data_IF_541678131735
#
_entry.id   IF_541678131735
#
_cell.length_a   1.000
_cell.length_b   1.000
_cell.length_c   1.000
_cell.angle_alpha   90.00
_cell.angle_beta   90.00
_cell.angle_gamma   90.00
#
_symmetry.space_group_name_H-M   'P 1'
#
loop_
_entity.id
_entity.type
_entity.pdbx_description
1 polymer ?
#
# COMPACT_ATOMS: atom_id res chain seq x y z
N UNK A 1 -59.98 5.32 -12.06
CA UNK A 1 -58.67 5.74 -12.41
C UNK A 1 -57.80 4.93 -12.10
N UNK A 2 -57.04 4.32 -13.53
CA UNK A 2 -56.59 5.18 -14.99
C UNK A 2 -55.13 5.17 -14.40
N UNK A 3 -54.07 4.62 -14.67
CA UNK A 3 -53.34 4.58 -15.92
C UNK A 3 -52.18 5.31 -15.51
N UNK A 4 -51.45 4.52 -15.35
CA UNK A 4 -50.08 4.60 -16.25
C UNK A 4 -48.60 4.02 -15.76
N UNK A 5 -48.49 2.89 -16.71
CA UNK A 5 -47.23 1.83 -17.30
C UNK A 5 -46.06 2.86 -17.26
N UNK A 6 -44.70 2.52 -16.81
CA UNK A 6 -43.31 2.70 -17.51
C UNK A 6 -42.25 2.12 -17.01
N UNK A 7 -42.16 0.67 -17.28
CA UNK A 7 -40.86 -0.27 -17.33
C UNK A 7 -39.88 0.77 -18.04
N UNK A 8 -38.69 0.86 -17.98
CA UNK A 8 -37.87 1.09 -18.79
C UNK A 8 -36.34 0.21 -17.89
N UNK A 9 -35.81 -1.00 -18.59
CA UNK A 9 -34.87 -1.88 -18.54
C UNK A 9 -33.60 -1.59 -18.98
N UNK A 10 -32.69 -1.70 -18.72
CA UNK A 10 -31.60 -1.70 -18.83
C UNK A 10 -31.35 -2.23 -20.29
N UNK A 11 -30.50 -1.60 -21.54
CA UNK A 11 -30.12 -1.64 -22.68
C UNK A 11 -29.15 -2.94 -22.58
N UNK A 12 -29.62 -4.08 -23.18
CA UNK A 12 -29.07 -5.54 -23.38
C UNK A 12 -28.52 -5.27 -25.26
N UNK A 13 -27.37 -5.91 -25.06
CA UNK A 13 -26.82 -6.27 -26.26
C UNK A 13 -26.37 -5.64 -27.87
N UNK A 14 -24.96 -5.44 -27.83
CA UNK A 14 -24.39 -6.42 -29.40
C UNK A 14 -23.41 -6.82 -29.76
N UNK A 15 -23.74 -8.32 -29.78
CA UNK A 15 -22.84 -9.46 -29.99
C UNK A 15 -22.02 -9.15 -31.22
N UNK A 16 -20.25 -8.80 -31.27
CA UNK A 16 -19.85 -8.60 -32.19
C UNK A 16 -18.55 -9.58 -32.19
N UNK A 17 -18.95 -10.95 -33.19
CA UNK A 17 -18.18 -11.75 -33.94
C UNK A 17 -16.52 -11.97 -33.40
N UNK A 18 -16.51 -13.62 -32.31
CA UNK A 18 -15.43 -14.11 -32.44
C UNK A 18 -15.05 -14.22 -34.18
N UNK A 19 -13.63 -14.95 -34.50
CA UNK A 19 -13.43 -15.17 -35.72
C UNK A 19 -12.94 -16.43 -34.84
N UNK A 20 -13.61 -17.82 -35.20
CA UNK A 20 -12.47 -19.06 -35.05
C UNK A 20 -11.38 -18.74 -36.32
N UNK A 21 -10.45 -19.38 -35.91
CA UNK A 21 -9.73 -19.91 -36.84
C UNK A 21 -8.09 -20.65 -36.12
N UNK A 22 -8.25 -21.53 -35.76
CA UNK A 22 -7.06 -22.91 -36.13
C UNK A 22 -6.43 -22.94 -34.80
N UNK A 23 -6.55 -23.66 -34.42
CA UNK A 23 -6.16 -24.74 -33.03
C UNK A 23 -4.97 -25.45 -34.23
N UNK A 24 -3.86 -25.64 -34.74
CA UNK A 24 -2.68 -25.94 -34.87
C UNK A 24 -2.68 -26.38 -34.18
N UNK A 25 -2.40 -27.88 -33.82
CA UNK A 25 -1.97 -28.70 -33.15
C UNK A 25 -0.68 -29.12 -33.51
N UNK A 26 0.35 -28.41 -33.45
CA UNK A 26 1.76 -28.97 -33.49
C UNK A 26 2.42 -29.37 -32.04
N UNK A 27 2.60 -30.73 -32.44
CA UNK A 27 3.38 -31.66 -31.53
C UNK A 27 4.61 -31.22 -31.97
N UNK A 28 5.59 -31.15 -30.40
CA UNK A 28 6.68 -30.78 -30.52
C UNK A 28 7.81 -31.38 -31.58
N UNK A 29 8.40 -30.96 -32.45
CA UNK A 29 9.45 -31.23 -33.11
C UNK A 29 11.09 -30.93 -32.26
N UNK A 30 11.93 -32.20 -31.75
CA UNK A 30 12.94 -32.00 -31.26
C UNK A 30 13.67 -30.93 -31.99
N UNK A 31 13.64 -30.15 -33.14
CA UNK A 31 14.95 -29.24 -33.54
C UNK A 31 14.19 -28.07 -33.21
N UNK A 32 13.09 -27.45 -32.18
CA UNK A 32 12.73 -26.11 -31.73
C UNK A 32 13.93 -25.98 -30.42
N UNK A 33 13.87 -26.54 -29.86
CA UNK A 33 14.98 -26.81 -28.60
C UNK A 33 16.29 -26.03 -28.74
N UNK A 34 17.28 -26.65 -29.94
CA UNK A 34 18.48 -25.87 -30.15
C UNK A 34 18.42 -24.71 -30.33
N UNK A 35 17.83 -24.39 -31.57
CA UNK A 35 17.38 -23.15 -31.70
C UNK A 35 16.89 -22.06 -31.16
N UNK A 36 16.21 -22.16 -29.90
CA UNK A 36 15.29 -21.35 -29.05
C UNK A 36 16.48 -21.05 -27.68
N UNK A 37 17.16 -22.11 -27.92
CA UNK A 37 18.51 -21.82 -26.63
C UNK A 37 19.54 -21.00 -27.22
N UNK A 38 20.22 -21.34 -28.59
CA UNK A 38 20.82 -20.35 -29.05
C UNK A 38 20.71 -19.31 -29.39
N UNK A 39 18.87 -18.54 -28.84
CA UNK A 39 18.56 -17.45 -29.44
C UNK A 39 17.86 -16.44 -28.11
N UNK A 40 18.06 -17.71 -27.00
CA UNK A 40 18.39 -16.95 -25.30
C UNK A 40 19.76 -16.76 -24.66
N UNK A 41 20.61 -17.70 -25.51
CA UNK A 41 22.14 -17.31 -25.32
C UNK A 41 22.26 -15.78 -25.63
N UNK A 42 22.06 -15.82 -26.80
CA UNK A 42 22.04 -14.38 -27.38
C UNK A 42 21.45 -13.17 -27.55
N UNK A 43 20.37 -13.79 -26.62
CA UNK A 43 19.41 -12.24 -25.63
C UNK A 43 20.15 -12.12 -24.37
N UNK A 44 20.46 -13.13 -23.65
CA UNK A 44 21.28 -12.85 -22.90
C UNK A 44 22.68 -12.46 -22.57
N UNK A 45 23.43 -12.91 -23.63
CA UNK A 45 24.59 -12.40 -23.40
C UNK A 45 25.00 -11.06 -24.01
N UNK A 46 24.29 -10.75 -25.34
CA UNK A 46 24.50 -9.62 -26.42
C UNK A 46 23.40 -8.40 -25.80
N UNK A 47 22.01 -8.74 -25.81
CA UNK A 47 20.67 -7.91 -25.85
C UNK A 47 20.35 -7.15 -24.55
N UNK A 48 20.51 -8.26 -23.70
CA UNK A 48 20.06 -7.57 -22.42
C UNK A 48 20.85 -7.21 -21.29
N UNK A 49 22.45 -6.94 -21.65
CA UNK A 49 23.35 -5.81 -21.06
C UNK A 49 23.28 -4.49 -22.11
N UNK A 50 23.06 -4.88 -23.33
CA UNK A 50 22.89 -3.80 -24.32
C UNK A 50 21.79 -2.90 -23.57
N UNK A 51 20.55 -3.43 -23.31
CA UNK A 51 19.19 -2.88 -23.35
C UNK A 51 19.50 -2.43 -21.72
N UNK A 52 20.15 -2.72 -20.49
CA UNK A 52 20.54 -2.31 -19.31
C UNK A 52 21.20 -1.39 -19.18
N UNK A 53 22.46 -1.03 -20.57
CA UNK A 53 23.18 -0.07 -20.40
C UNK A 53 22.26 1.09 -21.08
N UNK A 54 21.61 0.56 -22.20
CA UNK A 54 21.00 1.88 -22.65
C UNK A 54 20.09 2.18 -22.04
N UNK A 55 19.19 1.48 -20.86
CA UNK A 55 19.06 2.39 -20.26
C UNK A 55 19.04 2.84 -19.27
N UNK A 56 20.23 2.42 -18.36
CA UNK A 56 20.61 3.15 -17.51
C UNK A 56 21.24 4.72 -18.06
N UNK A 57 21.78 5.07 -19.31
CA UNK A 57 22.38 6.02 -19.75
C UNK A 57 21.18 6.61 -20.10
N UNK A 58 19.96 6.65 -20.56
CA UNK A 58 18.75 7.34 -20.91
C UNK A 58 18.24 7.79 -19.59
N UNK A 59 18.38 7.01 -18.38
CA UNK A 59 17.89 7.67 -17.42
C UNK A 59 19.25 8.54 -16.45
N UNK A 60 20.40 8.16 -17.14
CA UNK A 60 21.27 9.18 -16.44
C UNK A 60 21.28 10.54 -17.35
N UNK A 61 20.90 10.79 -18.39
CA UNK A 61 20.49 11.83 -19.61
C UNK A 61 19.51 12.06 -18.89
N UNK A 62 18.26 11.70 -18.81
CA UNK A 62 16.67 12.53 -18.05
C UNK A 62 17.74 13.01 -17.03
N UNK A 63 18.12 12.03 -16.59
CA UNK A 63 18.71 12.79 -14.85
C UNK A 63 19.46 14.25 -15.11
N UNK A 64 20.10 14.03 -15.78
CA UNK A 64 21.07 15.55 -16.38
C UNK A 64 20.37 16.33 -16.97
N UNK A 65 19.17 16.50 -17.91
CA UNK A 65 18.54 17.03 -18.48
C UNK A 65 17.53 17.61 -17.71
N UNK A 66 16.65 16.99 -16.74
CA UNK A 66 16.12 17.73 -15.88
C UNK A 66 17.18 18.73 -14.60
N UNK A 67 18.05 17.86 -14.06
CA UNK A 67 19.18 19.19 -13.57
C UNK A 67 19.33 20.21 -14.06
N UNK A 68 19.53 20.13 -15.60
CA UNK A 68 19.62 21.47 -16.80
C UNK A 68 18.35 22.34 -16.98
N UNK A 69 17.40 21.76 -17.12
CA UNK A 69 16.69 22.46 -16.92
C UNK A 69 15.60 23.23 -15.32
N UNK A 70 15.97 22.67 -14.71
CA UNK A 70 15.96 22.88 -13.39
C UNK A 70 16.86 24.19 -13.04
N UNK A 71 18.23 23.80 -13.60
CA UNK A 71 19.09 24.86 -13.44
C UNK A 71 18.57 26.52 -14.37
N UNK A 72 18.35 26.57 -15.65
CA UNK A 72 17.90 27.59 -15.71
C UNK A 72 16.45 27.96 -16.05
N UNK A 73 15.52 27.43 -15.22
CA UNK A 73 14.83 28.07 -14.25
C UNK A 73 14.37 28.85 -13.54
N UNK A 74 15.81 28.10 -12.57
CA UNK A 74 16.20 28.51 -11.27
C UNK A 74 17.18 29.71 -11.60
N UNK A 75 18.15 30.01 -12.60
CA UNK A 75 18.50 31.30 -13.38
C UNK A 75 17.86 32.30 -13.15
N UNK A 76 16.58 32.32 -14.04
CA UNK A 76 15.88 32.92 -14.69
C UNK A 76 15.47 33.34 -13.66
N UNK A 77 14.14 32.61 -12.42
CA UNK A 77 14.19 33.01 -10.93
C UNK A 77 15.32 33.59 -10.55
N UNK A 78 16.76 33.54 -10.29
CA UNK A 78 17.72 34.31 -9.94
C UNK A 78 17.94 36.19 -10.29
N UNK A 79 17.25 35.90 -11.45
CA UNK A 79 17.89 37.22 -12.19
C UNK A 79 16.18 38.26 -12.02
N UNK A 80 15.67 37.43 -11.44
CA UNK A 80 13.81 38.35 -11.61
C UNK A 80 13.27 38.26 -9.73
N UNK A 81 14.62 37.96 -8.51
CA UNK A 81 14.85 37.91 -7.35
C UNK A 81 15.12 39.50 -6.93
N UNK A 82 15.84 39.88 -7.42
CA UNK A 82 16.45 41.28 -7.10
C UNK A 82 15.31 42.41 -7.64
N UNK A 83 14.86 42.32 -9.01
CA UNK A 83 13.70 42.96 -9.35
C UNK A 83 12.17 42.90 -8.74
N UNK A 84 11.84 41.91 -8.15
CA UNK A 84 10.80 41.40 -7.47
C UNK A 84 11.46 42.19 -6.07
N UNK A 85 12.45 42.25 -5.16
CA UNK A 85 12.99 42.46 -4.40
C UNK A 85 13.00 44.00 -4.56
N UNK A 86 13.60 44.63 -5.20
CA UNK A 86 13.48 46.22 -5.00
C UNK A 86 12.03 46.50 -4.35
N UNK A 87 11.07 46.44 -5.74
CA UNK A 87 9.73 46.96 -6.01
C UNK A 87 8.81 46.14 -4.28
N UNK A 88 9.21 45.18 -3.90
CA UNK A 88 8.96 44.83 -2.31
C UNK A 88 9.44 45.10 -1.56
N UNK A 89 10.53 45.98 -1.58
CA UNK A 89 11.22 46.69 -0.49
C UNK A 89 10.42 48.07 -0.46
N UNK A 90 10.22 48.72 -1.88
CA UNK A 90 9.47 49.83 -1.38
C UNK A 90 8.05 49.65 -0.64
N UNK A 91 7.45 48.93 -1.11
CA UNK A 91 5.97 48.70 -0.51
C UNK A 91 6.04 47.99 1.34
N UNK A 92 7.74 47.34 1.45
CA UNK A 92 8.03 47.01 2.63
C UNK A 92 8.18 48.46 3.69
N UNK A 93 9.09 49.08 2.70
CA UNK A 93 9.63 50.56 3.66
C UNK A 93 8.48 51.73 4.05
N UNK A 94 7.33 51.71 2.96
CA UNK A 94 6.48 52.56 3.17
C UNK A 94 5.27 51.57 4.31
N UNK A 95 5.27 50.58 4.13
CA UNK A 95 4.46 49.34 5.21
C UNK A 95 5.17 49.66 6.57
N UNK A 96 6.36 49.67 6.70
CA UNK A 96 7.40 49.59 7.72
C UNK A 96 7.26 50.95 8.35
N UNK A 97 7.49 51.79 7.38
CA UNK A 97 7.01 53.89 7.84
C UNK A 97 5.49 53.89 8.58
N UNK A 98 4.77 53.14 8.13
CA UNK A 98 3.23 53.69 8.23
C UNK A 98 2.86 52.66 9.66
N UNK A 99 3.31 51.76 9.91
CA UNK A 99 3.03 51.14 11.09
C UNK A 99 4.28 51.91 12.11
N UNK A 100 5.68 52.76 11.45
CA UNK A 100 5.92 53.21 13.24
C UNK A 100 5.55 54.46 12.63
N UNK A 101 4.67 55.48 12.32
CA UNK A 101 4.39 56.65 12.18
C UNK A 101 2.96 55.99 13.29
N UNK A 102 2.00 55.30 12.98
CA UNK A 102 0.62 55.15 13.47
C UNK A 102 1.34 54.27 15.41
N UNK A 103 2.13 53.24 15.37
CA UNK A 103 2.94 53.02 16.94
C UNK A 103 3.27 54.64 17.25
N UNK A 104 4.11 55.09 17.11
CA UNK A 104 4.44 56.34 17.66
C UNK A 104 3.36 57.12 18.29
N UNK A 105 2.04 57.07 17.08
CA UNK A 105 0.54 58.00 17.48
C UNK A 105 -0.21 57.05 18.66
N UNK A 106 0.00 55.50 18.48
CA UNK A 106 -0.59 54.59 19.47
C UNK A 106 0.26 54.67 20.63
N UNK A 107 1.38 55.10 21.28
CA UNK A 107 2.30 54.84 21.97
C UNK A 107 1.22 56.09 23.22
N UNK A 108 0.67 56.87 22.69
CA UNK A 108 -0.87 57.77 23.78
C UNK A 108 -1.30 56.65 24.32
N UNK A 109 -1.53 55.23 23.81
CA UNK A 109 -2.32 54.43 24.29
C UNK A 109 -1.04 53.20 24.87
N UNK A 110 -0.85 52.91 26.05
CA UNK A 110 -0.01 51.37 26.39
C UNK A 110 -0.74 50.00 25.94
N UNK A 111 -2.16 50.24 26.53
CA UNK A 111 -3.24 48.76 26.40
C UNK A 111 -3.49 48.30 24.42
N UNK A 112 -2.71 49.32 23.62
CA UNK A 112 -3.00 48.87 22.11
C UNK A 112 -1.51 48.22 21.64
N UNK A 113 -0.57 49.00 22.19
CA UNK A 113 0.93 48.59 21.94
C UNK A 113 1.21 47.28 22.15
N UNK A 114 0.31 47.16 23.68
CA UNK A 114 1.20 45.13 23.68
C UNK A 114 0.76 44.16 22.99
N UNK A 115 -0.72 44.48 22.75
CA UNK A 115 -1.24 43.41 21.54
C UNK A 115 -0.56 43.52 20.59
N UNK A 116 -0.20 44.93 19.80
CA UNK A 116 0.28 44.42 18.19
C UNK A 116 2.05 43.95 18.48
N UNK A 117 2.36 44.37 19.46
CA UNK A 117 4.43 44.04 20.33
C UNK A 117 3.85 42.75 19.95
N UNK A 118 2.80 41.44 20.71
CA UNK A 118 3.27 40.51 20.95
C UNK A 118 2.57 39.45 19.56
N UNK A 119 2.00 40.43 18.68
CA UNK A 119 1.29 39.53 17.38
C UNK A 119 2.82 40.02 16.15
N UNK A 120 3.46 41.44 16.20
CA UNK A 120 4.93 41.20 15.72
C UNK A 120 6.04 40.13 16.19
N UNK A 121 5.84 40.35 17.50
CA UNK A 121 7.14 39.65 18.03
C UNK A 121 6.89 37.61 17.57
N UNK A 122 5.88 36.86 17.81
CA UNK A 122 5.01 35.93 17.49
C UNK A 122 5.66 35.94 15.78
N UNK A 123 5.35 36.99 14.55
CA UNK A 123 5.84 37.05 13.30
C UNK A 123 7.34 36.67 12.88
N UNK A 124 8.07 37.35 13.85
CA UNK A 124 9.57 37.98 13.18
C UNK A 124 10.31 36.69 14.17
N UNK A 125 9.42 35.90 15.28
CA UNK A 125 10.16 34.80 16.09
C UNK A 125 10.47 33.91 15.11
N UNK A 126 11.25 33.30 14.61
CA UNK A 126 12.12 32.07 13.59
C UNK A 126 11.03 30.68 13.73
N UNK A 127 10.73 30.55 15.48
CA UNK A 127 9.64 29.20 15.68
C UNK A 127 8.26 29.33 16.02
N UNK A 128 7.86 30.37 16.49
CA UNK A 128 6.52 30.71 16.42
C UNK A 128 6.04 30.69 14.71
N UNK A 129 6.36 31.51 13.89
CA UNK A 129 5.90 31.71 12.76
C UNK A 129 6.45 29.98 11.85
N UNK A 130 7.18 28.99 11.99
CA UNK A 130 7.04 27.63 11.63
C UNK A 130 5.96 26.97 12.58
N UNK A 131 5.60 26.81 13.29
CA UNK A 131 4.56 26.46 14.33
C UNK A 131 3.34 26.88 13.75
N UNK A 132 2.93 28.34 13.30
CA UNK A 132 1.95 28.79 12.84
C UNK A 132 1.69 28.58 11.40
N UNK A 133 2.58 28.34 10.74
CA UNK A 133 2.84 27.45 9.15
C UNK A 133 2.44 26.09 9.33
N UNK A 134 2.69 25.15 10.11
CA UNK A 134 2.58 23.85 10.50
C UNK A 134 1.08 23.74 10.58
N UNK A 135 0.93 24.61 11.63
CA UNK A 135 -0.63 24.33 12.14
C UNK A 135 -2.02 24.67 11.24
N UNK A 136 -1.49 26.19 10.55
CA UNK A 136 -2.16 26.89 9.93
C UNK A 136 -2.63 26.36 8.49
N UNK A 137 -1.65 26.22 7.73
CA UNK A 137 -1.24 25.55 6.36
C UNK A 137 -1.79 24.02 6.24
N UNK A 138 -1.43 23.37 7.49
CA UNK A 138 -1.95 21.86 7.51
C UNK A 138 -3.63 21.90 7.36
N UNK A 139 -4.18 22.65 7.90
CA UNK A 139 -5.88 22.44 7.59
C UNK A 139 -6.11 23.06 5.90
N UNK A 140 -5.33 23.91 5.32
CA UNK A 140 -5.16 24.10 4.50
C UNK A 140 -5.07 23.25 3.06
N UNK A 141 -4.41 21.61 3.57
CA UNK A 141 -4.43 20.88 2.83
C UNK A 141 -5.73 20.79 1.88
N UNK A 142 -5.87 20.97 0.66
CA UNK A 142 -6.63 20.84 0.07
C UNK A 142 -7.64 19.52 0.05
N UNK A 143 -9.00 19.67 0.02
CA UNK A 143 -9.98 18.63 -0.17
C UNK A 143 -9.50 16.81 -1.16
N UNK A 144 -8.77 17.40 -2.05
CA UNK A 144 -8.39 16.29 -3.38
C UNK A 144 -6.92 15.84 -2.55
N UNK A 145 -6.43 16.35 -1.74
CA UNK A 145 -5.00 16.06 -0.85
C UNK A 145 -5.26 14.85 -0.04
N UNK A 146 -6.69 15.29 0.76
CA UNK A 146 -7.35 14.30 1.77
C UNK A 146 -8.04 13.26 1.26
N UNK A 147 -8.92 13.13 0.32
CA UNK A 147 -9.36 12.36 -0.84
C UNK A 147 -8.24 11.28 -0.71
N UNK A 148 -7.46 11.71 -1.53
CA UNK A 148 -6.48 10.76 -2.30
C UNK A 148 -5.46 10.37 -1.30
N UNK A 149 -5.39 10.47 0.38
CA UNK A 149 -4.76 9.83 1.63
C UNK A 149 -6.07 9.12 1.86
N UNK A 150 -7.17 9.37 1.79
CA UNK A 150 -8.30 8.03 2.37
C UNK A 150 -8.19 6.92 1.12
N UNK A 151 -8.13 7.02 -0.09
CA UNK A 151 -8.78 6.31 -1.31
C UNK A 151 -7.20 5.33 -0.79
N UNK A 152 -5.58 6.11 -0.76
CA UNK A 152 -4.69 5.04 -0.89
C UNK A 152 -4.92 4.40 0.58
N UNK A 153 -5.44 4.87 2.21
CA UNK A 153 -5.63 3.97 2.98
C UNK A 153 -6.78 2.74 2.88
N UNK A 154 -7.86 3.34 2.25
CA UNK A 154 -8.69 2.47 2.17
C UNK A 154 -8.20 1.33 1.13
N UNK A 155 -7.60 1.51 0.12
CA UNK A 155 -6.92 0.35 -0.76
C UNK A 155 -6.23 -0.82 -0.15
N UNK A 156 -5.20 0.10 0.67
CA UNK A 156 -4.21 -0.62 1.64
C UNK A 156 -4.92 -1.91 2.57
N UNK A 157 -5.72 -1.42 3.08
CA UNK A 157 -6.44 -1.76 4.11
C UNK A 157 -7.42 -2.97 3.58
N UNK A 158 -8.23 -2.87 2.64
CA UNK A 158 -8.54 -3.90 1.62
C UNK A 158 -7.89 -5.33 0.70
N UNK A 159 -6.16 -4.37 0.97
CA UNK A 159 -5.22 -5.90 0.34
C UNK A 159 -5.01 -6.27 2.07
N UNK A 160 -5.05 -5.71 2.95
CA UNK A 160 -4.35 -6.21 4.06
C UNK A 160 -5.52 -7.34 4.66
N UNK A 161 -6.71 -7.05 4.23
CA UNK A 161 -8.12 -7.69 4.55
C UNK A 161 -8.69 -8.45 4.20
N UNK A 162 -7.98 -8.79 2.49
CA UNK A 162 -8.12 -9.89 1.50
C UNK A 162 -7.02 -10.88 1.65
N UNK A 163 -5.73 -10.50 2.54
CA UNK A 163 -4.77 -11.55 2.68
C UNK A 163 -5.22 -11.86 4.39
N UNK A 164 -5.19 -11.52 4.72
CA UNK A 164 -6.34 -11.63 6.73
C UNK A 164 -6.82 -13.07 6.24
N UNK A 165 -7.57 -12.70 5.39
CA UNK A 165 -9.13 -13.71 4.72
C UNK A 165 -8.83 -15.06 4.13
N UNK A 166 -7.50 -15.06 3.23
CA UNK A 166 -6.76 -15.71 2.66
C UNK A 166 -6.00 -16.84 3.65
N UNK A 167 -5.37 -16.39 4.86
CA UNK A 167 -4.76 -17.00 5.54
C UNK A 167 -5.56 -17.49 6.57
N UNK A 168 -6.63 -16.72 7.06
CA UNK A 168 -8.11 -17.24 8.09
C UNK A 168 -8.60 -18.55 7.35
N UNK A 169 -8.85 -18.58 6.47
CA UNK A 169 -9.20 -19.80 5.60
C UNK A 169 -8.40 -20.97 5.52
N UNK A 170 -6.80 -20.59 5.71
CA UNK A 170 -5.95 -21.71 5.21
C UNK A 170 -5.80 -22.48 7.15
N UNK A 171 -6.16 -21.65 7.79
CA UNK A 171 -6.08 -21.77 9.01
C UNK A 171 -7.33 -22.52 9.72
N UNK A 172 -8.14 -21.98 9.40
CA UNK A 172 -9.75 -22.74 9.84
C UNK A 172 -9.50 -24.38 8.82
N UNK A 173 -9.16 -24.18 7.85
CA UNK A 173 -8.91 -25.77 6.76
C UNK A 173 -8.10 -26.41 7.97
N UNK A 174 -6.75 -26.20 8.12
CA UNK A 174 -5.79 -26.99 9.05
C UNK A 174 -6.55 -27.32 10.75
N UNK A 175 -7.30 -26.30 11.27
CA UNK A 175 -7.42 -26.42 12.93
C UNK A 175 -8.75 -27.86 11.86
N UNK A 176 -9.54 -27.66 11.51
CA UNK A 176 -10.88 -28.69 10.74
C UNK A 176 -9.96 -29.72 10.75
N UNK A 177 -9.20 -30.43 9.57
CA UNK A 177 -8.60 -31.33 9.82
C UNK A 177 -7.94 -32.07 11.10
N UNK A 178 -7.06 -31.36 11.40
CA UNK A 178 -6.55 -31.45 13.12
C UNK A 178 -7.77 -32.01 13.78
N UNK A 179 -8.89 -31.55 13.91
CA UNK A 179 -9.76 -31.54 14.77
C UNK A 179 -10.58 -33.09 14.57
N UNK A 180 -10.44 -33.41 13.14
CA UNK A 180 -11.18 -35.14 12.42
C UNK A 180 -10.19 -35.81 13.13
N UNK A 181 -8.82 -35.56 12.91
CA UNK A 181 -7.61 -36.55 13.20
C UNK A 181 -7.94 -37.14 14.29
N UNK A 182 -7.98 -35.91 15.39
CA UNK A 182 -7.45 -35.86 16.85
C UNK A 182 -9.21 -36.97 17.33
N UNK A 183 -10.42 -35.98 16.68
CA UNK A 183 -11.27 -37.42 16.73
C UNK A 183 -11.19 -38.76 16.15
N UNK A 184 -10.38 -38.84 15.46
CA UNK A 184 -10.15 -40.53 15.02
C UNK A 184 -9.26 -41.12 15.46
N UNK A 185 -8.17 -40.26 16.33
CA UNK A 185 -7.03 -40.87 16.90
C UNK A 185 -7.36 -41.37 18.18
N UNK A 186 -8.43 -40.38 18.53
CA UNK A 186 -9.35 -41.21 20.25
C UNK A 186 -10.09 -42.05 19.98
N UNK A 187 -10.87 -42.54 18.95
CA UNK A 187 -11.70 -43.68 18.76
C UNK A 187 -10.98 -44.84 18.40
N UNK A 188 -9.75 -44.82 18.06
CA UNK A 188 -8.61 -45.99 17.77
C UNK A 188 -8.14 -46.49 19.26
N UNK A 189 -7.44 -45.08 19.81
CA UNK A 189 -7.07 -45.28 21.65
C UNK A 189 -8.03 -46.28 21.99
N UNK A 190 -9.75 -45.27 22.27
CA UNK A 190 -10.68 -46.53 23.07
C UNK A 190 -10.97 -47.63 22.09
N UNK A 191 -10.43 -48.01 20.96
CA UNK A 191 -10.40 -49.49 20.37
C UNK A 191 -9.47 -50.43 20.73
N UNK A 192 -8.35 -49.31 20.89
CA UNK A 192 -7.10 -50.26 21.11
C UNK A 192 -7.25 -50.54 22.77
N UNK A 193 -7.75 -50.08 23.72
CA UNK A 193 -7.91 -50.15 24.93
C UNK A 193 -8.68 -50.66 25.42
N UNK A 194 -9.69 -51.03 24.58
CA UNK A 194 -10.53 -52.03 24.62
C UNK A 194 -10.27 -53.70 24.42
N UNK A 195 -9.22 -53.77 23.90
CA UNK A 195 -8.59 -54.71 22.78
C UNK A 195 -7.75 -55.23 23.96
N UNK A 196 -6.99 -54.11 24.72
CA UNK A 196 -6.03 -54.35 25.79
C UNK A 196 -6.51 -55.38 26.93
N UNK A 197 -8.27 -54.64 27.27
CA UNK A 197 -8.80 -54.85 28.45
C UNK A 197 -9.19 -56.23 28.52
N UNK A 198 -9.74 -56.44 27.16
CA UNK A 198 -10.16 -58.59 26.77
C UNK A 198 -9.14 -59.18 27.04
N UNK A 199 -7.66 -58.62 25.87
CA UNK A 199 -6.20 -59.66 26.30
C UNK A 199 -6.18 -60.57 27.69
N UNK A 200 -6.25 -59.02 28.60
CA UNK A 200 -5.56 -58.95 30.27
C UNK A 200 -7.02 -59.81 30.84
N UNK A 201 -8.37 -59.79 30.54
CA UNK A 201 -9.48 -60.84 31.22
C UNK A 201 -9.12 -62.17 30.12
N UNK A 202 -8.70 -62.40 29.56
CA UNK A 202 -8.96 -63.37 28.34
C UNK A 202 -7.43 -64.31 29.01
N UNK A 203 -6.32 -63.54 29.43
CA UNK A 203 -5.55 -64.19 30.20
C UNK A 203 -5.47 -64.07 31.34
N UNK A 204 -5.75 -63.62 32.67
CA UNK A 204 -6.21 -63.78 33.88
C UNK A 204 -7.04 -65.22 34.14
N UNK A 205 -8.36 -65.34 32.93
CA UNK A 205 -9.12 -66.46 32.76
C UNK A 205 -8.01 -67.85 32.63
N UNK A 206 -6.95 -68.02 31.67
CA UNK A 206 -6.57 -68.78 31.65
C UNK A 206 -5.89 -69.13 32.71
N UNK A 207 -5.04 -67.99 33.44
CA UNK A 207 -4.17 -68.19 34.31
C UNK A 207 -4.74 -68.60 35.50
N UNK A 208 -6.25 -68.50 35.89
CA UNK A 208 -6.57 -68.95 36.97
C UNK A 208 -6.96 -70.50 37.15
N UNK A 209 -7.47 -70.55 35.69
CA UNK A 209 -8.26 -72.37 35.44
C UNK A 209 -6.91 -72.81 35.49
N UNK A 210 -5.65 -72.31 34.55
CA UNK A 210 -4.51 -73.42 35.01
C UNK A 210 -3.87 -73.21 36.81
N UNK A 211 -3.79 -72.84 37.56
CA UNK A 211 -3.77 -72.77 38.66
C UNK A 211 -4.65 -73.48 39.63
N UNK A 212 -5.70 -73.57 38.96
CA UNK A 212 -7.09 -74.88 39.69
C UNK A 212 -6.84 -75.99 39.28
N UNK A 213 -6.07 -76.53 38.26
CA UNK A 213 -5.75 -77.37 37.75
C UNK A 213 -4.61 -78.12 38.32
N UNK A 214 -3.83 -77.17 38.56
CA UNK A 214 -2.74 -77.25 39.51
C UNK A 214 -2.39 -77.56 41.14
N UNK A 215 -3.74 -77.17 41.06
CA UNK A 215 -4.08 -77.66 42.87
C UNK A 215 -4.11 -79.47 43.21
N UNK A 216 -3.30 -79.84 44.54
CA UNK A 216 -2.91 -80.98 44.45
C UNK A 216 -4.21 -81.94 45.27
#
# INVERSE_FOLDING_TARGET
MSEDEKTLTPPTTKTGQVPESSITSASPSKDKSDKADKTWHSYISEDLPRTVQQSTDSALRSARSFHHSSSTHFRTLRDFMPQLGSQYRTYEDAFFLKIKDELTKVRENPAVTGGIAVAVGLLLFRGPRRFLFRHTLGRFQSEEAQFIRAEKNVKELNLSVDLMKKESGKLLERAALAEKEMKHGQIDLMNAGVQIQTLARSVHKAETKATDWNKP
#
